data_IF_082844753800
#
_entry.id   IF_082844753800
#
_cell.length_a   1.000
_cell.length_b   1.000
_cell.length_c   1.000
_cell.angle_alpha   90.00
_cell.angle_beta   90.00
_cell.angle_gamma   90.00
#
_symmetry.space_group_name_H-M   'P 1'
#
loop_
_entity.id
_entity.type
_entity.pdbx_description
1 polymer ?
#
# COMPACT_ATOMS: atom_id res chain seq x y z
N UNK A 1 10.40 23.57 -6.49
CA UNK A 1 9.85 23.27 -5.89
C UNK A 1 9.58 21.40 -6.68
N UNK A 2 9.12 20.91 -5.13
CA UNK A 2 9.41 19.43 -5.46
C UNK A 2 8.16 18.96 -6.15
N UNK A 3 8.08 18.71 -7.15
CA UNK A 3 6.95 18.00 -7.53
C UNK A 3 6.72 17.14 -6.61
N UNK A 4 5.04 17.20 -6.40
CA UNK A 4 4.48 16.17 -5.71
C UNK A 4 4.58 14.99 -6.50
N UNK A 5 4.93 14.15 -6.57
CA UNK A 5 5.06 12.82 -7.34
C UNK A 5 3.76 11.96 -6.45
N UNK A 6 2.83 11.79 -7.00
CA UNK A 6 1.87 11.06 -6.80
C UNK A 6 1.78 9.49 -5.81
N UNK A 7 3.09 9.29 -6.86
CA UNK A 7 3.80 7.56 -6.21
C UNK A 7 5.32 8.22 -5.84
N UNK A 8 5.42 8.57 -4.58
CA UNK A 8 6.43 8.53 -3.36
C UNK A 8 7.41 7.42 -3.94
N UNK A 9 8.34 7.13 -4.83
CA UNK A 9 9.62 6.55 -5.34
C UNK A 9 10.34 7.72 -4.70
N UNK A 10 10.83 7.11 -3.65
CA UNK A 10 12.52 7.64 -3.23
C UNK A 10 13.84 6.78 -3.84
N UNK A 11 14.72 7.60 -4.74
CA UNK A 11 16.21 6.64 -5.23
C UNK A 11 16.78 7.06 -4.26
N UNK A 12 16.93 5.65 -3.80
CA UNK A 12 18.30 5.55 -2.79
C UNK A 12 19.31 4.58 -3.34
N UNK A 13 20.42 4.24 -2.57
CA UNK A 13 21.42 3.46 -2.88
C UNK A 13 21.20 2.25 -1.42
N UNK A 14 19.92 2.46 -1.32
CA UNK A 14 20.20 0.72 -0.36
C UNK A 14 20.46 -0.67 -0.96
N UNK A 15 20.19 -1.21 0.00
CA UNK A 15 20.05 -2.94 -0.18
C UNK A 15 18.85 -3.30 -0.89
N UNK A 16 17.72 -2.85 -0.15
CA UNK A 16 15.99 -2.79 -0.28
C UNK A 16 16.09 -2.04 -2.36
N UNK A 17 16.29 -0.94 -2.04
CA UNK A 17 16.55 -0.34 -3.63
C UNK A 17 16.98 -1.47 -4.51
N UNK A 18 17.91 -1.85 -4.38
CA UNK A 18 19.00 -2.79 -5.61
C UNK A 18 18.40 -4.11 -5.82
N UNK A 19 17.04 -4.19 -4.78
CA UNK A 19 16.67 -5.49 -5.35
C UNK A 19 15.54 -5.75 -6.48
N UNK A 20 15.15 -6.70 -7.15
CA UNK A 20 14.24 -6.66 -8.60
C UNK A 20 13.07 -6.29 -7.95
N UNK A 21 12.37 -5.79 -8.49
CA UNK A 21 10.75 -5.28 -8.32
C UNK A 21 9.89 -6.53 -7.85
N UNK A 22 10.28 -7.58 -8.59
CA UNK A 22 9.80 -9.20 -8.41
C UNK A 22 9.54 -9.30 -7.44
N UNK A 23 11.10 -9.28 -6.56
CA UNK A 23 11.29 -9.66 -5.08
C UNK A 23 10.33 -8.96 -4.27
N UNK A 24 10.73 -7.39 -4.40
CA UNK A 24 10.13 -6.46 -3.41
C UNK A 24 8.60 -6.99 -3.32
N UNK A 25 7.78 -7.38 -4.34
CA UNK A 25 6.63 -7.65 -4.57
C UNK A 25 6.01 -8.93 -3.91
N UNK A 26 7.04 -10.10 -4.25
CA UNK A 26 6.57 -11.28 -3.80
C UNK A 26 7.02 -11.18 -2.16
N UNK A 27 8.34 -10.59 -1.50
CA UNK A 27 8.39 -9.80 -0.09
C UNK A 27 7.23 -9.52 0.38
N UNK A 28 7.02 -8.77 -0.15
CA UNK A 28 5.50 -8.15 0.30
C UNK A 28 4.49 -8.88 0.29
N UNK A 29 4.14 -9.29 -0.68
CA UNK A 29 3.03 -10.35 -0.52
C UNK A 29 3.20 -11.46 0.34
N UNK A 30 4.24 -12.15 0.23
CA UNK A 30 4.70 -13.34 1.13
C UNK A 30 4.72 -12.65 3.00
N UNK A 31 5.45 -11.59 3.52
CA UNK A 31 5.39 -10.96 4.30
C UNK A 31 3.66 -10.19 4.83
N UNK A 32 3.01 -10.14 4.42
CA UNK A 32 1.99 -9.56 4.12
C UNK A 32 0.74 -10.69 4.68
N UNK A 33 0.67 -11.64 3.85
CA UNK A 33 0.31 -12.91 3.93
C UNK A 33 0.60 -13.56 5.33
N UNK A 34 1.88 -13.94 5.79
CA UNK A 34 2.13 -14.11 7.16
C UNK A 34 1.45 -13.21 8.36
N UNK A 35 1.67 -12.21 8.27
CA UNK A 35 0.91 -11.11 9.35
C UNK A 35 -0.65 -11.78 8.99
N UNK A 36 -1.68 -12.12 7.94
CA UNK A 36 -2.82 -11.86 8.23
C UNK A 36 -3.54 -12.96 9.08
N UNK A 37 -2.57 -14.56 8.65
CA UNK A 37 -2.70 -15.48 9.16
C UNK A 37 -3.20 -15.51 10.57
N UNK A 38 -2.17 -15.46 11.43
CA UNK A 38 -1.79 -15.28 12.35
C UNK A 38 -2.23 -14.20 13.70
N UNK A 39 -2.96 -14.34 15.17
CA UNK A 39 -2.82 -13.52 16.14
C UNK A 39 -1.90 -13.69 17.26
N UNK A 40 -1.38 -14.89 16.70
CA UNK A 40 -0.17 -14.89 17.82
C UNK A 40 0.87 -14.31 18.39
N UNK A 41 0.41 -13.42 19.61
CA UNK A 41 1.40 -12.02 19.75
C UNK A 41 3.21 -12.11 19.37
N UNK A 42 3.51 -13.33 19.74
CA UNK A 42 4.93 -13.24 19.42
C UNK A 42 5.17 -13.24 17.87
N UNK A 43 4.48 -14.47 17.22
CA UNK A 43 5.25 -14.49 16.02
C UNK A 43 4.76 -12.97 15.13
N UNK A 44 4.06 -12.28 15.96
CA UNK A 44 3.74 -10.61 15.45
C UNK A 44 4.79 -10.01 16.02
N UNK A 45 5.26 -9.64 17.03
CA UNK A 45 6.60 -9.38 17.64
C UNK A 45 7.91 -9.58 16.70
N UNK A 46 7.92 -11.09 16.69
CA UNK A 46 8.77 -11.22 15.36
C UNK A 46 9.36 -10.54 14.52
N UNK A 47 7.69 -10.80 13.40
CA UNK A 47 7.38 -9.96 12.31
C UNK A 47 7.48 -8.39 12.35
N UNK A 48 7.23 -7.60 13.11
CA UNK A 48 7.53 -6.26 13.75
C UNK A 48 9.04 -5.89 13.63
N UNK A 49 9.05 -6.58 14.16
CA UNK A 49 10.83 -6.59 14.21
C UNK A 49 11.90 -6.85 13.09
N UNK A 50 11.04 -7.95 12.50
CA UNK A 50 11.71 -7.89 10.58
C UNK A 50 11.20 -6.68 9.99
N UNK A 51 10.02 -5.99 10.46
CA UNK A 51 9.45 -4.92 9.09
C UNK A 51 10.42 -3.55 9.60
N UNK A 52 10.94 -3.09 11.02
CA UNK A 52 11.24 -2.51 11.23
C UNK A 52 13.07 -2.25 11.13
N UNK A 53 13.53 -3.33 10.79
CA UNK A 53 14.67 -3.44 10.85
C UNK A 53 14.56 -3.27 8.90
N UNK A 54 14.05 -3.98 8.42
CA UNK A 54 13.69 -4.14 6.44
C UNK A 54 13.37 -2.26 6.39
N UNK A 55 12.58 -1.91 6.97
CA UNK A 55 12.77 -0.64 7.06
C UNK A 55 14.14 0.55 7.62
N UNK A 56 14.44 0.05 8.87
CA UNK A 56 16.22 1.01 8.43
C UNK A 56 17.27 0.83 7.58
N UNK A 57 17.16 -0.99 7.20
CA UNK A 57 18.47 -0.90 6.15
C UNK A 57 17.80 -0.66 5.09
N UNK A 58 16.54 0.51 4.56
CA UNK A 58 16.36 1.04 3.30
C UNK A 58 16.89 2.41 3.24
N UNK A 59 17.20 2.82 4.18
CA UNK A 59 18.05 4.87 4.10
C UNK A 59 16.20 5.43 4.22
N UNK A 60 15.32 4.97 4.46
CA UNK A 60 14.20 6.04 4.07
C UNK A 60 14.14 6.88 5.43
N UNK A 61 14.01 8.57 5.34
CA UNK A 61 13.40 8.80 6.53
C UNK A 61 12.31 9.09 7.06
N UNK A 62 12.04 9.10 8.37
CA UNK A 62 10.83 9.08 8.68
C UNK A 62 9.82 10.18 8.44
N UNK A 63 10.67 11.66 8.25
CA UNK A 63 10.20 12.70 7.82
C UNK A 63 9.51 12.78 6.08
N UNK A 64 9.85 11.63 5.51
CA UNK A 64 9.17 11.44 3.95
C UNK A 64 8.35 11.07 4.09
N UNK A 65 7.86 10.27 4.95
CA UNK A 65 6.96 9.16 4.89
C UNK A 65 5.73 9.61 6.21
N UNK A 66 5.65 11.11 6.50
CA UNK A 66 5.21 11.30 8.02
C UNK A 66 3.96 11.17 7.41
N UNK A 67 2.95 11.37 6.15
CA UNK A 67 2.22 11.55 6.06
C UNK A 67 1.57 10.24 5.81
N UNK A 68 1.89 9.49 5.67
CA UNK A 68 1.53 8.41 5.46
C UNK A 68 1.52 7.19 6.75
N UNK A 69 2.68 7.99 7.79
CA UNK A 69 2.50 7.44 8.98
C UNK A 69 1.45 8.12 10.06
N UNK A 70 0.78 9.31 9.83
CA UNK A 70 -0.07 10.13 10.38
C UNK A 70 -1.39 9.21 10.13
N UNK A 71 -1.73 9.22 8.70
CA UNK A 71 -2.33 8.72 8.01
C UNK A 71 -2.98 6.97 8.89
N UNK A 72 -1.96 6.51 9.01
CA UNK A 72 -2.37 5.05 9.44
C UNK A 72 -2.86 5.64 11.02
N UNK A 73 -1.58 5.98 11.96
CA UNK A 73 -2.51 5.93 13.22
C UNK A 73 -3.71 6.52 13.64
N UNK A 74 -3.91 8.07 12.52
CA UNK A 74 -5.60 8.04 12.95
C UNK A 74 -6.31 6.57 11.82
N UNK A 75 -5.90 6.16 11.19
CA UNK A 75 -7.14 4.99 10.71
C UNK A 75 -7.36 3.78 11.95
N UNK A 76 -5.89 3.38 12.66
CA UNK A 76 -5.70 3.09 13.45
C UNK A 76 -6.31 3.19 14.57
N UNK A 77 -6.01 4.11 15.06
CA UNK A 77 -7.52 4.53 16.45
C UNK A 77 -8.91 4.44 15.87
N UNK A 78 -9.27 5.21 14.36
CA UNK A 78 -10.73 4.82 14.61
C UNK A 78 -10.92 3.77 14.07
N UNK A 79 -10.11 2.92 13.62
CA UNK A 79 -10.39 0.95 13.75
C UNK A 79 -10.33 0.36 15.12
N UNK A 80 -9.25 0.98 16.04
CA UNK A 80 -9.75 0.28 17.41
C UNK A 80 -11.39 0.74 18.16
N UNK A 81 -11.68 2.41 17.85
CA UNK A 81 -12.59 2.70 18.01
C UNK A 81 -13.94 2.18 17.64
N UNK A 82 -13.75 1.75 16.35
CA UNK A 82 -15.40 1.36 16.28
C UNK A 82 -15.24 -0.09 16.55
N UNK A 83 -13.79 -0.62 16.81
CA UNK A 83 -14.04 -2.33 17.29
C UNK A 83 -14.69 -2.43 18.98
N UNK A 84 -14.62 -1.52 19.54
CA UNK A 84 -14.88 -1.15 20.96
C UNK A 84 -16.22 -0.63 20.67
N UNK A 85 -16.55 0.27 19.58
CA UNK A 85 -18.42 0.47 19.90
C UNK A 85 -19.10 -0.55 19.48
N UNK A 86 -18.78 -1.48 18.19
CA UNK A 86 -19.77 -1.94 17.57
C UNK A 86 -19.61 -3.67 17.91
N UNK A 87 -18.21 -3.91 18.60
CA UNK A 87 -18.48 -5.36 19.01
C UNK A 87 -17.09 -5.23 20.30
N UNK A 88 -17.53 -4.87 21.61
CA UNK A 88 -16.86 -4.54 22.67
C UNK A 88 -16.89 -5.87 23.43
N UNK A 89 -17.34 -7.14 23.34
CA UNK A 89 -17.27 -8.15 23.60
C UNK A 89 -16.31 -8.88 23.03
N UNK A 90 -15.71 -8.64 21.77
CA UNK A 90 -15.22 -9.71 20.94
C UNK A 90 -13.78 -10.39 21.26
N UNK A 91 -13.53 -10.10 22.32
CA UNK A 91 -11.41 -10.21 23.36
C UNK A 91 -12.60 -11.50 24.10
N UNK A 92 -14.03 -11.12 24.54
CA UNK A 92 -14.22 -12.21 25.43
C UNK A 92 -14.87 -13.57 25.15
N UNK A 93 -15.39 -13.18 23.80
CA UNK A 93 -15.61 -14.17 22.83
C UNK A 93 -14.61 -15.52 22.06
N UNK A 94 -13.49 -14.63 21.62
CA UNK A 94 -12.35 -15.27 21.37
C UNK A 94 -11.33 -15.76 22.17
N UNK A 95 -11.57 -15.34 23.72
CA UNK A 95 -10.62 -15.80 24.23
C UNK A 95 -10.88 -16.74 25.12
N UNK A 96 -12.59 -16.67 25.59
CA UNK A 96 -13.44 -17.79 26.38
C UNK A 96 -12.89 -17.36 28.10
N UNK A 97 -12.46 -16.04 28.49
CA UNK A 97 -12.81 -15.63 30.13
C UNK A 97 -12.62 -14.35 29.93
N UNK A 98 -13.57 -13.75 30.84
CA UNK A 98 -14.13 -12.42 31.23
C UNK A 98 -13.54 -11.31 32.38
N UNK A 99 -12.25 -11.00 32.14
CA UNK A 99 -11.86 -10.25 33.11
C UNK A 99 -12.35 -8.76 32.95
N UNK A 100 -13.14 -8.39 34.00
CA UNK A 100 -14.06 -6.36 33.97
C UNK A 100 -12.70 -5.77 34.49
N UNK A 101 -12.23 -5.05 34.00
CA UNK A 101 -11.48 -3.74 34.46
C UNK A 101 -12.24 -2.50 35.04
N UNK A 102 -12.92 -2.07 34.02
CA UNK A 102 -13.76 -1.24 34.01
C UNK A 102 -15.25 -1.32 33.71
N UNK A 103 -16.45 -0.74 34.29
CA UNK A 103 -17.55 -0.85 33.73
C UNK A 103 -17.61 0.99 33.17
N UNK A 104 -17.88 0.84 32.56
CA UNK A 104 -18.30 2.44 31.54
C UNK A 104 -19.47 2.87 31.89
N UNK A 105 -20.37 2.25 30.62
CA UNK A 105 -21.80 2.50 30.61
C UNK A 105 -22.79 1.25 30.01
N UNK A 106 -23.98 0.58 30.64
CA UNK A 106 -24.69 -0.22 30.10
C UNK A 106 -24.09 -1.37 29.63
N UNK A 107 -23.67 -1.27 28.11
CA UNK A 107 -23.31 -2.57 27.65
C UNK A 107 -21.66 -2.44 27.39
N UNK A 108 -20.89 -1.28 27.97
CA UNK A 108 -19.73 -1.48 27.18
C UNK A 108 -18.76 -1.64 28.05
N UNK A 109 -18.45 -2.79 28.97
CA UNK A 109 -17.12 -2.89 30.04
C UNK A 109 -15.77 -2.89 29.29
N UNK A 110 -14.84 -2.47 29.67
CA UNK A 110 -13.84 -2.41 29.41
C UNK A 110 -13.09 -3.68 30.13
N UNK A 111 -12.58 -5.07 29.04
CA UNK A 111 -12.16 -6.22 29.97
C UNK A 111 -10.28 -6.43 29.37
N UNK A 112 -9.94 -7.14 30.17
CA UNK A 112 -8.36 -7.51 29.74
C UNK A 112 -8.34 -8.02 28.51
N UNK A 113 -9.31 -9.07 28.06
CA UNK A 113 -9.54 -9.92 26.75
C UNK A 113 -9.50 -8.82 25.18
N UNK A 114 -10.69 -7.66 25.65
CA UNK A 114 -10.74 -6.75 24.29
C UNK A 114 -9.46 -5.65 24.18
N UNK A 115 -8.75 -5.23 25.28
CA UNK A 115 -7.46 -4.80 25.45
C UNK A 115 -6.36 -5.60 24.91
N UNK A 116 -5.96 -6.65 25.48
CA UNK A 116 -5.45 -7.62 24.33
C UNK A 116 -5.68 -7.81 22.84
N UNK A 117 -6.72 -7.94 22.25
CA UNK A 117 -7.40 -7.86 21.29
C UNK A 117 -6.95 -6.65 20.40
N UNK A 118 -7.89 -5.57 20.92
CA UNK A 118 -6.88 -4.17 20.61
C UNK A 118 -5.51 -3.85 20.19
N UNK A 119 -5.00 -4.51 20.94
CA UNK A 119 -3.61 -4.54 20.89
C UNK A 119 -2.63 -5.40 19.92
N UNK A 120 -3.58 -6.78 19.78
CA UNK A 120 -3.22 -7.38 18.88
C UNK A 120 -3.12 -6.88 17.50
N UNK A 121 -4.62 -6.14 17.13
CA UNK A 121 -4.93 -5.67 16.04
C UNK A 121 -3.93 -4.93 15.73
N UNK A 122 -3.55 -3.60 16.72
CA UNK A 122 -2.37 -2.32 16.33
C UNK A 122 -1.49 -3.18 15.97
N UNK A 123 -0.69 -3.99 16.39
CA UNK A 123 0.47 -5.25 16.41
C UNK A 123 0.89 -5.32 14.69
N UNK A 124 -0.48 -5.87 14.04
CA UNK A 124 -0.68 -5.89 12.45
C UNK A 124 -0.48 -4.83 11.72
N UNK A 125 -1.42 -3.86 12.25
CA UNK A 125 -0.70 -2.41 11.99
C UNK A 125 0.73 -2.12 11.80
N UNK A 126 1.20 -1.97 12.69
CA UNK A 126 2.60 -2.02 13.01
C UNK A 126 3.57 -2.79 12.30
N UNK A 127 3.16 -3.97 11.66
CA UNK A 127 3.89 -4.85 10.94
C UNK A 127 3.91 -4.73 9.49
N UNK A 128 2.69 -5.04 8.99
CA UNK A 128 2.56 -5.04 7.52
C UNK A 128 2.59 -3.00 7.06
N UNK A 129 2.56 -2.24 7.99
CA UNK A 129 2.46 -1.00 7.24
C UNK A 129 4.26 -0.40 7.44
N UNK A 130 5.13 -0.51 8.19
CA UNK A 130 6.36 -0.33 7.40
C UNK A 130 6.96 -1.11 6.14
N UNK A 131 6.54 -2.26 5.90
CA UNK A 131 6.95 -3.31 4.95
C UNK A 131 5.79 -2.47 3.65
N UNK A 132 4.76 -1.98 3.85
CA UNK A 132 4.04 -1.57 2.35
C UNK A 132 4.49 -0.03 2.45
N UNK A 133 5.08 0.63 3.15
CA UNK A 133 5.21 1.94 2.74
C UNK A 133 6.63 1.86 2.44
N UNK A 134 7.53 0.53 2.64
CA UNK A 134 8.74 0.37 2.21
C UNK A 134 8.69 0.14 0.52
N UNK A 135 7.96 -0.79 0.11
CA UNK A 135 7.42 -1.52 -0.56
C UNK A 135 7.16 -0.17 -2.07
N UNK A 136 6.07 0.70 -1.55
CA UNK A 136 5.48 1.67 -2.25
C UNK A 136 6.87 3.03 -2.50
N UNK A 137 7.62 3.27 -1.63
CA UNK A 137 8.46 3.94 -1.80
C UNK A 137 9.83 3.27 -2.36
N UNK A 138 10.21 2.10 -2.47
CA UNK A 138 11.54 1.76 -2.42
C UNK A 138 11.54 0.76 -4.36
N UNK A 139 10.14 1.33 -4.41
CA UNK A 139 10.00 0.21 -6.14
C UNK A 139 9.32 1.29 -7.23
N UNK A 140 10.53 1.48 -8.03
CA UNK A 140 10.04 1.88 -9.23
C UNK A 140 8.65 1.83 -10.08
N UNK A 141 7.62 2.56 -10.24
CA UNK A 141 6.65 2.30 -11.15
C UNK A 141 6.53 1.10 -12.07
N UNK A 142 7.83 1.72 -12.89
CA UNK A 142 8.17 0.50 -14.33
C UNK A 142 8.66 -0.81 -13.85
N UNK A 143 9.77 -0.71 -12.60
CA UNK A 143 9.81 -2.10 -12.01
C UNK A 143 8.43 -2.64 -11.26
N UNK A 144 7.45 -2.28 -10.69
CA UNK A 144 6.51 -2.62 -10.09
C UNK A 144 5.52 -3.55 -11.12
N UNK A 145 5.60 -2.65 -12.68
CA UNK A 145 4.51 -3.35 -14.18
C UNK A 145 5.28 -4.86 -14.51
N UNK A 146 6.84 -4.66 -14.33
CA UNK A 146 7.35 -5.52 -14.88
C UNK A 146 7.30 -6.95 -13.59
N UNK A 147 7.28 -6.39 -12.69
CA UNK A 147 6.97 -7.49 -11.45
C UNK A 147 5.74 -8.41 -11.81
N UNK A 148 4.76 -7.48 -11.97
CA UNK A 148 3.45 -7.95 -11.78
C UNK A 148 3.40 -9.28 -13.54
N UNK A 149 4.22 -9.56 -14.37
CA UNK A 149 4.62 -9.90 -15.63
C UNK A 149 5.46 -11.05 -14.55
N UNK A 150 6.32 -10.85 -13.88
CA UNK A 150 6.83 -12.24 -13.67
C UNK A 150 6.27 -12.93 -12.56
N UNK A 151 5.59 -12.78 -12.05
CA UNK A 151 3.90 -13.45 -11.10
C UNK A 151 3.26 -13.86 -12.28
N UNK A 152 3.24 -14.49 -13.32
CA UNK A 152 2.08 -14.66 -14.04
C UNK A 152 0.94 -13.77 -14.65
N UNK A 153 1.02 -12.95 -14.53
CA UNK A 153 0.16 -11.98 -15.43
C UNK A 153 0.49 -11.69 -16.25
N UNK A 154 -0.57 -11.58 -17.45
CA UNK A 154 0.02 -11.20 -18.81
C UNK A 154 0.37 -10.26 -18.89
N UNK A 155 1.92 -10.11 -20.07
CA UNK A 155 2.36 -8.39 -20.39
C UNK A 155 1.28 -7.44 -20.98
N UNK A 156 0.67 -7.74 -21.52
CA UNK A 156 -0.85 -6.40 -22.11
C UNK A 156 -0.63 -6.12 -20.84
N UNK A 157 -1.17 -6.83 -19.58
CA UNK A 157 -1.60 -6.21 -18.46
C UNK A 157 -0.89 -5.17 -17.40
N UNK A 158 0.34 -5.69 -17.72
CA UNK A 158 1.88 -5.21 -16.95
C UNK A 158 2.32 -3.89 -17.88
N UNK A 159 1.82 -4.15 -18.61
CA UNK A 159 2.53 -2.85 -19.55
C UNK A 159 1.34 -1.56 -19.56
N UNK A 160 -0.15 -2.14 -19.55
CA UNK A 160 -1.05 -1.00 -19.14
C UNK A 160 -0.82 -0.55 -17.94
N UNK A 161 -0.22 -1.53 -16.79
CA UNK A 161 -0.53 -0.84 -15.50
C UNK A 161 1.23 0.62 -15.78
N UNK A 162 2.33 0.16 -16.65
CA UNK A 162 3.44 0.87 -17.06
C UNK A 162 2.93 2.11 -17.36
N UNK A 163 2.02 2.12 -18.36
CA UNK A 163 1.61 3.43 -19.23
C UNK A 163 0.91 3.81 -18.18
N UNK A 164 -0.44 3.74 -17.61
CA UNK A 164 -1.10 4.23 -16.21
C UNK A 164 -0.47 5.27 -15.46
N UNK A 165 0.72 3.79 -15.17
CA UNK A 165 1.74 4.82 -13.80
C UNK A 165 2.34 5.95 -14.56
N UNK A 166 3.23 5.72 -15.88
CA UNK A 166 3.73 7.25 -16.30
C UNK A 166 2.91 7.70 -16.55
N UNK A 167 1.51 7.88 -16.78
CA UNK A 167 0.68 9.30 -17.24
C UNK A 167 0.25 9.57 -15.88
N UNK A 168 0.29 9.70 -15.07
CA UNK A 168 -0.36 9.75 -13.76
C UNK A 168 0.38 11.43 -13.56
N UNK A 169 1.49 11.28 -13.71
CA UNK A 169 2.00 12.97 -13.57
C UNK A 169 1.77 14.36 -14.80
N UNK A 170 1.94 13.09 -16.51
CA UNK A 170 1.41 14.06 -17.03
C UNK A 170 -0.22 14.72 -17.13
N UNK A 171 -1.07 13.70 -16.53
CA UNK A 171 -1.96 14.37 -16.65
C UNK A 171 -2.15 15.18 -15.61
N UNK A 172 -1.78 14.65 -14.23
CA UNK A 172 -1.89 16.29 -12.99
C UNK A 172 -1.20 17.60 -14.06
N UNK A 173 0.37 17.02 -14.95
CA UNK A 173 0.53 18.79 -15.38
C UNK A 173 -0.52 19.40 -16.38
N UNK A 174 -1.07 18.42 -17.19
CA UNK A 174 -2.27 18.72 -17.84
C UNK A 174 -3.64 19.86 -17.03
N UNK A 175 -3.55 18.95 -16.32
CA UNK A 175 -5.21 19.43 -15.40
C UNK A 175 -4.47 20.98 -14.70
N UNK A 176 -2.96 21.70 -14.02
CA UNK A 176 -2.82 22.40 -13.72
C UNK A 176 -2.82 23.56 -15.09
N UNK A 177 -2.59 22.68 -16.23
CA UNK A 177 -2.49 24.00 -17.00
C UNK A 177 -3.45 24.45 -17.65
N UNK A 178 -4.49 23.49 -17.95
CA UNK A 178 -6.01 23.86 -18.38
C UNK A 178 -6.86 24.62 -17.04
N UNK A 179 -6.29 24.33 -15.84
CA UNK A 179 -6.88 25.07 -14.49
C UNK A 179 -6.33 26.69 -14.79
N UNK A 180 -5.05 26.82 -15.41
CA UNK A 180 -4.53 27.92 -14.78
C UNK A 180 -5.36 28.76 -16.17
N UNK A 181 -5.45 28.01 -17.22
CA UNK A 181 -6.33 29.20 -18.59
C UNK A 181 -7.28 28.90 -18.51
N UNK A 182 -8.35 28.05 -17.47
CA UNK A 182 -9.72 28.61 -17.47
C UNK A 182 -9.80 29.77 -16.26
N UNK A 183 -8.69 29.60 -15.13
CA UNK A 183 -8.76 30.55 -14.28
C UNK A 183 -8.59 32.12 -14.80
N UNK A 184 -7.60 32.12 -16.44
CA UNK A 184 -7.40 33.43 -17.01
C UNK A 184 -8.88 33.96 -17.63
N UNK A 185 -9.69 32.67 -18.15
CA UNK A 185 -10.57 32.98 -18.84
C UNK A 185 -11.92 33.28 -17.70
N UNK A 186 -11.47 33.66 -16.42
CA UNK A 186 -12.85 34.15 -15.55
C UNK A 186 -13.15 33.30 -15.18
N UNK A 187 -12.77 31.98 -14.85
CA UNK A 187 -13.65 30.71 -14.10
C UNK A 187 -13.06 30.29 -12.85
N UNK A 188 -13.99 30.88 -12.17
CA UNK A 188 -13.25 31.16 -10.30
C UNK A 188 -13.36 29.53 -9.86
N UNK A 189 -12.20 29.06 -9.36
CA UNK A 189 -12.09 28.06 -8.58
C UNK A 189 -12.05 27.59 -7.13
N UNK A 190 -11.60 29.41 -6.63
CA UNK A 190 -11.36 29.56 -5.49
C UNK A 190 -12.99 28.85 -4.06
N UNK A 191 -12.05 29.51 -3.08
CA UNK A 191 -13.12 28.94 -1.61
C UNK A 191 -14.32 29.80 -1.68
N UNK A 192 -14.15 30.84 -2.31
CA UNK A 192 -15.37 32.52 -2.47
C UNK A 192 -16.56 31.17 -3.00
N UNK A 193 -16.59 30.72 -3.85
CA UNK A 193 -18.11 29.79 -4.54
C UNK A 193 -19.06 29.47 -3.76
N UNK A 194 -19.93 29.45 -4.00
CA UNK A 194 -20.94 28.46 -3.54
C UNK A 194 -20.71 26.70 -4.09
N UNK A 195 -20.29 26.12 -3.37
CA UNK A 195 -20.13 24.72 -3.57
C UNK A 195 -20.61 23.81 -4.77
N UNK A 196 -21.71 24.55 -5.60
CA UNK A 196 -22.17 24.16 -6.40
C UNK A 196 -21.67 24.73 -7.80
N UNK A 197 -21.41 25.86 -7.64
CA UNK A 197 -20.90 26.91 -8.66
C UNK A 197 -19.37 26.39 -9.00
N UNK A 198 -18.64 25.82 -7.78
CA UNK A 198 -17.62 24.74 -7.92
C UNK A 198 -17.37 23.63 -8.49
N UNK A 199 -18.51 23.12 -8.43
CA UNK A 199 -18.83 21.61 -8.52
C UNK A 199 -18.97 22.05 -10.44
N UNK A 200 -19.65 22.70 -10.71
CA UNK A 200 -20.09 23.22 -12.36
C UNK A 200 -18.66 23.66 -12.81
N UNK A 201 -18.06 24.60 -12.65
CA UNK A 201 -16.51 25.22 -13.13
C UNK A 201 -15.46 23.92 -12.92
N UNK A 202 -15.33 22.91 -12.23
CA UNK A 202 -14.60 21.80 -12.08
C UNK A 202 -14.71 20.97 -13.67
N UNK A 203 -16.57 20.95 -14.04
CA UNK A 203 -16.35 20.29 -15.54
C UNK A 203 -15.81 21.07 -16.33
N UNK A 204 -16.09 22.37 -16.49
CA UNK A 204 -14.97 22.97 -17.38
C UNK A 204 -13.76 22.91 -17.71
N UNK A 205 -12.65 22.39 -16.49
CA UNK A 205 -11.31 21.59 -16.90
C UNK A 205 -11.82 19.88 -16.86
N UNK A 206 -12.18 18.87 -16.08
CA UNK A 206 -12.15 17.86 -16.98
C UNK A 206 -12.83 17.60 -18.07
N UNK A 207 -13.33 18.40 -18.78
CA UNK A 207 -14.12 17.76 -20.12
C UNK A 207 -12.73 17.99 -20.94
N UNK A 208 -12.26 19.26 -21.03
CA UNK A 208 -11.02 19.20 -22.24
C UNK A 208 -9.77 18.35 -21.96
N UNK A 209 -9.77 18.05 -20.28
CA UNK A 209 -8.43 17.02 -19.65
C UNK A 209 -9.03 15.57 -20.24
N UNK A 210 -10.62 15.00 -20.24
CA UNK A 210 -10.67 14.27 -20.90
C UNK A 210 -10.75 14.00 -22.15
N UNK A 211 -10.89 14.87 -23.61
CA UNK A 211 -11.24 14.98 -24.63
C UNK A 211 -9.37 14.85 -24.99
N UNK A 212 -8.40 15.67 -24.37
CA UNK A 212 -6.73 15.76 -24.46
C UNK A 212 -6.41 14.18 -24.68
N UNK A 213 -7.32 13.71 -23.16
CA UNK A 213 -6.46 12.12 -22.55
C UNK A 213 -6.81 10.96 -23.55
N UNK A 214 -8.03 11.27 -24.95
CA UNK A 214 -8.62 10.54 -25.17
C UNK A 214 -7.84 10.58 -26.54
N UNK A 215 -7.56 11.85 -26.98
CA UNK A 215 -6.42 12.07 -28.43
C UNK A 215 -5.08 11.39 -28.35
N UNK A 216 -4.83 11.59 -27.24
CA UNK A 216 -3.85 10.52 -26.25
C UNK A 216 -3.60 9.22 -26.90
N UNK A 217 -4.49 8.80 -25.70
CA UNK A 217 -4.81 7.47 -26.14
C UNK A 217 -4.77 6.48 -27.75
N UNK A 218 -5.49 7.75 -28.39
CA UNK A 218 -5.20 7.17 -29.73
C UNK A 218 -4.14 7.00 -30.58
N UNK A 219 -3.33 8.32 -30.07
CA UNK A 219 -2.17 8.09 -30.74
C UNK A 219 -1.06 6.77 -30.08
N UNK A 220 -1.41 6.97 -28.75
CA UNK A 220 -0.41 5.93 -28.49
C UNK A 220 -1.02 4.50 -29.04
N UNK A 221 -2.29 4.03 -29.30
CA UNK A 221 -2.64 2.66 -29.47
C UNK A 221 -2.26 2.74 -30.96
N UNK A 222 -2.54 3.61 -31.74
CA UNK A 222 -1.93 3.58 -33.23
C UNK A 222 -0.16 3.28 -33.09
N UNK A 223 0.64 3.96 -32.33
CA UNK A 223 1.96 4.08 -32.49
C UNK A 223 2.64 2.34 -31.72
N UNK A 224 1.59 1.56 -30.52
CA UNK A 224 1.96 0.39 -29.80
C UNK A 224 1.45 -0.47 -31.38
N UNK A 225 0.57 -0.06 -31.88
CA UNK A 225 -0.30 -1.51 -33.04
C UNK A 225 0.80 -1.41 -34.16
N UNK A 226 1.49 -0.20 -34.30
CA UNK A 226 2.52 0.43 -35.55
C UNK A 226 4.03 -0.82 -35.51
N UNK A 227 4.50 -0.75 -34.18
CA UNK A 227 5.68 -1.61 -32.97
C UNK A 227 5.07 -2.71 -32.85
N UNK A 228 4.31 -3.59 -33.36
CA UNK A 228 3.62 -4.89 -33.17
C UNK A 228 3.36 -5.76 -31.93
N UNK A 229 2.58 -4.25 -30.99
CA UNK A 229 2.66 -4.91 -29.60
C UNK A 229 1.33 -5.62 -29.83
N UNK A 230 1.06 -6.79 -29.09
CA UNK A 230 0.40 -8.07 -29.01
C UNK A 230 0.30 -9.29 -30.00
N UNK A 231 1.53 -8.73 -31.05
CA UNK A 231 2.05 -10.12 -31.73
C UNK A 231 2.34 -11.38 -30.98
N UNK A 232 3.39 -10.84 -30.45
CA UNK A 232 4.02 -12.08 -29.28
C UNK A 232 3.46 -12.18 -27.82
N UNK A 233 3.38 -13.21 -27.84
CA UNK A 233 2.79 -13.85 -26.35
C UNK A 233 3.61 -13.39 -25.34
N UNK A 234 5.24 -13.32 -25.16
CA UNK A 234 5.89 -12.71 -24.59
C UNK A 234 7.13 -11.80 -25.32
N UNK A 235 7.24 -10.91 -24.16
CA UNK A 235 8.18 -9.79 -24.05
C UNK A 235 9.30 -9.28 -23.00
N UNK A 236 10.27 -8.81 -23.48
CA UNK A 236 11.16 -8.32 -22.62
C UNK A 236 11.14 -6.61 -21.65
N UNK A 237 11.29 -6.89 -20.54
CA UNK A 237 11.14 -5.52 -20.15
C UNK A 237 12.60 -4.75 -19.87
N UNK A 238 12.57 -3.62 -20.50
CA UNK A 238 13.77 -3.09 -20.14
C UNK A 238 13.90 -2.39 -18.85
N UNK A 239 13.22 -2.50 -17.99
CA UNK A 239 13.61 -2.09 -16.26
C UNK A 239 14.02 -3.69 -15.71
N UNK A 240 13.99 -4.74 -16.47
CA UNK A 240 14.25 -5.82 -15.75
C UNK A 240 15.84 -5.97 -15.18
N UNK A 241 16.27 -6.52 -14.00
CA UNK A 241 16.97 -6.62 -13.57
C UNK A 241 17.15 -8.42 -13.65
N UNK A 242 18.33 -8.85 -13.62
CA UNK A 242 18.61 -9.69 -13.05
C UNK A 242 18.50 -10.48 -11.74
N UNK A 243 18.35 -11.32 -11.34
CA UNK A 243 18.30 -12.03 -9.89
C UNK A 243 19.56 -12.34 -9.44
N UNK A 244 20.08 -11.51 -7.89
CA UNK A 244 21.02 -11.26 -7.45
C UNK A 244 20.97 -12.59 -6.05
N UNK A 245 22.22 -12.73 -5.57
CA UNK A 245 21.92 -13.27 -4.28
C UNK A 245 20.92 -12.89 -3.23
N UNK A 246 21.33 -11.71 -3.00
CA UNK A 246 20.22 -10.74 -1.99
C UNK A 246 18.42 -11.06 -2.61
N UNK A 247 18.16 -11.17 -3.76
CA UNK A 247 17.17 -11.20 -4.10
C UNK A 247 16.53 -12.68 -3.51
N UNK A 248 17.52 -13.59 -3.56
CA UNK A 248 16.77 -15.04 -2.98
C UNK A 248 17.16 -15.25 -1.41
N UNK A 249 17.95 -14.20 -1.08
CA UNK A 249 17.99 -14.50 0.54
C UNK A 249 16.65 -13.47 1.18
N UNK A 250 16.35 -12.50 0.52
CA UNK A 250 14.90 -11.95 0.68
C UNK A 250 13.59 -13.42 0.44
N UNK A 251 13.52 -13.56 -0.66
CA UNK A 251 12.50 -14.25 -0.77
C UNK A 251 12.34 -15.74 0.42
N UNK A 252 13.36 -16.35 0.52
CA UNK A 252 13.81 -17.16 1.39
C UNK A 252 13.07 -17.01 3.10
N UNK A 253 13.84 -15.60 3.36
CA UNK A 253 13.30 -15.15 4.42
C UNK A 253 11.75 -14.80 4.34
N UNK A 254 10.88 -14.17 3.70
CA UNK A 254 9.73 -14.03 3.20
C UNK A 254 9.05 -15.42 3.47
N UNK A 255 9.76 -16.57 2.74
CA UNK A 255 8.93 -17.74 2.66
C UNK A 255 9.28 -17.97 4.19
N UNK A 256 10.21 -18.56 4.74
CA UNK A 256 10.31 -19.04 6.40
C UNK A 256 9.50 -18.10 7.18
N UNK A 257 9.44 -16.86 7.26
CA UNK A 257 8.42 -15.86 7.92
C UNK A 257 6.95 -16.70 7.70
N UNK A 258 6.14 -16.72 6.33
CA UNK A 258 4.86 -16.87 6.30
C UNK A 258 5.03 -19.03 6.76
N UNK A 259 5.78 -19.45 6.47
CA UNK A 259 5.84 -20.92 7.18
C UNK A 259 6.05 -21.16 8.72
N UNK A 260 6.84 -20.07 8.96
CA UNK A 260 6.54 -20.29 10.47
C UNK A 260 5.31 -19.49 11.22
N UNK A 261 4.79 -18.74 10.32
CA UNK A 261 3.51 -18.27 10.89
C UNK A 261 1.94 -19.03 10.47
N UNK A 262 2.26 -19.84 9.60
CA UNK A 262 1.48 -21.11 9.44
C UNK A 262 1.55 -22.24 10.53
N UNK A 263 2.99 -22.85 10.72
CA UNK A 263 3.45 -23.64 11.05
C UNK A 263 2.74 -23.41 12.77
N UNK A 264 3.13 -22.15 13.43
CA UNK A 264 2.62 -21.72 15.14
C UNK A 264 1.01 -21.60 15.05
N UNK A 265 0.55 -20.74 13.66
CA UNK A 265 -1.12 -21.16 13.66
C UNK A 265 -1.74 -22.08 13.90
N UNK A 266 -1.01 -23.32 12.72
CA UNK A 266 -1.56 -24.75 12.67
C UNK A 266 -1.32 -25.45 14.29
N UNK A 267 -0.09 -25.49 15.10
CA UNK A 267 0.23 -26.03 16.10
C UNK A 267 -0.24 -25.09 17.61
N UNK A 268 -0.51 -24.30 17.24
CA UNK A 268 -0.93 -23.42 18.71
C UNK A 268 -2.26 -22.64 18.82
N UNK A 269 -2.73 -23.11 17.67
CA UNK A 269 -4.17 -22.11 17.16
C UNK A 269 -3.68 -20.78 16.69
N UNK A 270 -4.97 -20.07 16.00
CA UNK A 270 -5.23 -18.92 15.90
C UNK A 270 -4.62 -17.74 16.56
N UNK A 271 -4.97 -17.86 17.44
CA UNK A 271 -4.80 -16.87 18.70
C UNK A 271 -4.27 -17.19 20.17
N UNK A 272 -3.00 -16.41 20.57
CA UNK A 272 -2.51 -16.68 21.18
C UNK A 272 -3.00 -16.19 22.63
N UNK A 273 -3.53 -16.94 23.94
CA UNK A 273 -4.32 -17.14 24.60
C UNK A 273 -3.22 -16.80 26.25
N UNK A 274 -3.11 -15.65 26.91
CA UNK A 274 -2.35 -15.14 28.16
C UNK A 274 -3.25 -15.57 29.08
N UNK A 275 -4.35 -15.51 29.29
CA UNK A 275 -4.99 -15.88 30.45
C UNK A 275 -5.63 -17.06 30.54
N UNK A 276 -5.18 -18.14 29.93
CA UNK A 276 -4.99 -19.66 30.50
C UNK A 276 -3.91 -20.27 31.34
#
# INVERSE_FOLDING_TARGET
>A
MAANTVLNYLPRQSVVHKMTGTTKLAFFLLFTFASMITYNTWVLLGLMAVSFAAFKLSHIKLREVRFMMIFMLVFLLLNNLFIFLFDPNQGTTLYGTRHVLFHLFWRYDVTAEQLFYMVNISLKYFVALPVAILFISATNPSEFAASLNSIGISYKVGYSVAIALRYIPDIQRDYHSISQAQQARGVELGKSEPFFARLKNSVSILLPLILTSLNRIDTISNAMELRGFGKNGKRTWYTQRPFAKRDFAALALGAALLLVSLFVTIRYGRFYNPFV
#
